data_IF_890314995139
#
_entry.id   IF_890314995139
#
_cell.length_a   1.000
_cell.length_b   1.000
_cell.length_c   1.000
_cell.angle_alpha   90.00
_cell.angle_beta   90.00
_cell.angle_gamma   90.00
#
_symmetry.space_group_name_H-M   'P 1'
#
loop_
_entity.id
_entity.type
_entity.pdbx_description
1 polymer ?
#
# COMPACT_ATOMS: atom_id res chain seq x y z
N UNK A 1 19.42 9.43 -14.52
CA UNK A 1 18.23 10.35 -14.45
C UNK A 1 18.56 10.73 -13.08
N UNK A 2 17.87 12.00 -13.37
CA UNK A 2 18.47 12.95 -12.16
C UNK A 2 18.13 12.18 -10.95
N UNK A 3 18.67 12.42 -9.70
CA UNK A 3 18.36 12.02 -8.21
C UNK A 3 17.33 13.08 -7.75
N UNK A 4 17.55 14.25 -8.15
CA UNK A 4 16.31 15.20 -7.53
C UNK A 4 14.99 14.89 -8.34
N UNK A 5 14.69 14.21 -9.53
CA UNK A 5 13.52 14.43 -10.33
C UNK A 5 12.89 13.30 -9.55
N UNK A 6 13.71 11.95 -8.95
CA UNK A 6 12.74 10.88 -8.51
C UNK A 6 12.10 11.22 -7.12
N UNK A 7 13.32 11.68 -6.24
CA UNK A 7 12.70 12.28 -4.77
C UNK A 7 11.50 12.67 -5.16
N UNK A 8 11.27 14.29 -6.37
CA UNK A 8 10.21 15.09 -6.15
C UNK A 8 9.19 14.06 -6.70
N UNK A 9 9.14 12.91 -7.23
CA UNK A 9 8.14 11.89 -8.06
C UNK A 9 7.54 11.32 -7.28
N UNK A 10 8.65 10.30 -5.90
CA UNK A 10 8.30 10.05 -4.90
C UNK A 10 7.50 10.68 -4.16
N UNK A 11 8.08 11.74 -3.74
CA UNK A 11 7.46 12.47 -2.17
C UNK A 11 5.97 13.18 -3.18
N UNK A 12 5.93 13.77 -4.13
CA UNK A 12 4.48 14.06 -4.41
C UNK A 12 3.48 12.94 -4.58
N UNK A 13 4.02 11.96 -5.43
CA UNK A 13 2.90 10.70 -5.19
C UNK A 13 2.85 10.50 -4.09
N UNK A 14 3.36 10.44 -2.54
CA UNK A 14 2.93 10.16 -1.14
C UNK A 14 1.71 10.89 -0.46
N UNK A 15 2.12 12.37 -1.17
CA UNK A 15 1.34 13.29 -0.89
C UNK A 15 -0.38 13.25 -1.39
N UNK A 16 0.17 12.76 -2.51
CA UNK A 16 -1.51 12.68 -3.32
C UNK A 16 -2.10 11.66 -2.88
N UNK A 17 -1.51 10.32 -2.25
CA UNK A 17 -2.21 9.17 -2.03
C UNK A 17 -2.58 9.36 -0.38
N UNK A 18 -1.58 10.28 0.24
CA UNK A 18 -2.40 10.71 1.83
C UNK A 18 -3.64 11.53 1.37
N UNK A 19 -3.41 12.64 0.27
CA UNK A 19 -4.96 13.21 0.17
C UNK A 19 -5.84 12.28 -0.06
N UNK A 20 -5.92 11.58 -1.09
CA UNK A 20 -6.89 10.84 -1.48
C UNK A 20 -7.48 9.80 -0.29
N UNK A 21 -6.22 9.64 0.82
CA UNK A 21 -6.76 8.62 1.37
C UNK A 21 -7.75 9.33 2.54
N UNK A 22 -7.74 10.47 3.13
CA UNK A 22 -7.95 10.94 3.60
C UNK A 22 -9.66 11.92 2.90
N UNK A 23 -9.62 12.25 1.87
CA UNK A 23 -10.79 11.99 1.26
C UNK A 23 -11.67 10.85 1.14
N UNK A 24 -11.01 10.13 0.78
CA UNK A 24 -12.09 8.62 0.95
C UNK A 24 -12.84 8.62 2.49
N UNK A 25 -11.63 8.80 3.52
CA UNK A 25 -11.96 7.92 4.72
C UNK A 25 -13.28 9.27 4.98
N UNK A 26 -13.07 10.54 4.53
CA UNK A 26 -14.06 11.43 5.54
C UNK A 26 -15.57 11.23 4.28
N UNK A 27 -15.24 11.00 3.26
CA UNK A 27 -16.41 11.23 2.49
C UNK A 27 -17.04 9.61 2.74
N UNK A 28 -16.32 8.51 3.27
CA UNK A 28 -16.95 7.29 3.66
C UNK A 28 -17.56 7.67 5.19
N UNK A 29 -17.45 8.89 5.97
CA UNK A 29 -17.74 9.29 7.17
C UNK A 29 -17.36 8.34 8.38
N UNK A 30 -15.94 8.43 7.89
CA UNK A 30 -14.79 7.51 8.53
C UNK A 30 -14.83 8.87 9.49
N UNK A 31 -14.15 8.27 11.02
CA UNK A 31 -13.85 9.34 12.12
C UNK A 31 -11.46 9.14 11.82
N UNK A 32 -10.95 9.75 13.09
CA UNK A 32 -9.96 9.78 13.48
C UNK A 32 -9.66 8.32 13.22
N UNK A 33 -10.10 7.09 13.96
CA UNK A 33 -9.80 5.69 14.21
C UNK A 33 -10.18 5.21 12.58
N UNK A 34 -10.52 5.77 11.67
CA UNK A 34 -10.45 4.55 10.52
C UNK A 34 -9.76 5.35 9.63
N UNK A 35 -9.27 6.68 9.66
CA UNK A 35 -7.91 7.21 8.92
C UNK A 35 -6.57 6.86 9.78
N UNK A 36 -6.40 7.12 10.93
CA UNK A 36 -5.33 5.93 11.71
C UNK A 36 -5.02 4.50 10.73
N UNK A 37 -6.42 3.76 10.89
CA UNK A 37 -6.22 2.00 10.24
C UNK A 37 -5.98 2.50 9.26
N UNK A 38 -6.29 3.66 8.29
CA UNK A 38 -5.99 3.82 6.51
C UNK A 38 -5.14 4.07 6.37
N UNK A 39 -3.93 4.92 6.78
CA UNK A 39 -2.75 5.19 7.20
C UNK A 39 -1.92 4.14 7.39
N UNK A 40 -2.16 3.18 8.61
CA UNK A 40 -0.94 2.28 8.67
C UNK A 40 -1.08 1.22 8.48
N UNK A 41 -2.46 0.51 6.92
CA UNK A 41 -2.87 0.31 6.06
C UNK A 41 -1.71 0.53 4.57
N UNK A 42 -1.85 1.67 4.60
CA UNK A 42 -1.35 2.21 3.45
C UNK A 42 0.08 2.10 3.47
N UNK A 43 0.71 2.76 4.72
CA UNK A 43 2.36 2.48 5.05
C UNK A 43 2.77 0.87 5.07
N UNK A 44 1.78 -0.13 5.77
CA UNK A 44 2.18 -1.42 5.74
C UNK A 44 2.05 -2.16 3.64
N UNK A 45 1.09 -1.47 2.95
CA UNK A 45 1.54 -1.94 1.72
C UNK A 45 2.70 -1.22 0.99
N UNK A 46 3.03 0.28 1.21
CA UNK A 46 4.45 0.78 0.61
C UNK A 46 5.34 -0.17 1.42
N UNK A 47 5.54 -0.74 2.30
CA UNK A 47 6.76 -1.34 2.47
C UNK A 47 6.70 -2.53 2.04
N UNK A 48 5.47 -3.65 1.53
CA UNK A 48 5.46 -4.32 0.93
C UNK A 48 6.10 -3.90 -0.71
N UNK A 49 5.50 -3.01 -1.35
CA UNK A 49 5.70 -2.68 -2.68
C UNK A 49 7.87 -2.34 -3.06
N UNK A 50 7.87 -1.68 -1.72
CA UNK A 50 9.54 -0.84 -1.68
C UNK A 50 10.05 -1.72 -1.34
N UNK A 51 9.86 -2.66 -0.41
CA UNK A 51 10.14 -4.28 -0.27
C UNK A 51 10.58 -5.01 -1.42
N UNK A 52 9.73 -5.62 -2.29
CA UNK A 52 9.42 -6.38 -3.75
C UNK A 52 10.69 -5.55 -4.37
N UNK A 53 10.46 -4.12 -4.65
CA UNK A 53 11.75 -3.70 -5.53
C UNK A 53 13.22 -3.41 -4.68
N UNK A 54 13.17 -3.54 -3.43
CA UNK A 54 14.33 -3.27 -2.87
C UNK A 54 15.15 -4.83 -3.15
N UNK A 55 14.43 -5.87 -3.04
CA UNK A 55 14.67 -7.39 -2.67
C UNK A 55 15.00 -7.60 -4.14
N UNK A 56 14.54 -7.70 -5.35
CA UNK A 56 14.34 -7.91 -6.71
C UNK A 56 15.85 -7.22 -7.52
N UNK A 57 16.67 -5.83 -6.92
CA UNK A 57 17.42 -4.94 -7.33
C UNK A 57 18.53 -5.85 -6.74
N UNK A 58 18.79 -6.03 -5.75
CA UNK A 58 19.61 -6.70 -4.54
C UNK A 58 20.26 -7.70 -5.28
N UNK A 59 19.14 -8.82 -5.90
CA UNK A 59 19.22 -10.07 -6.61
C UNK A 59 19.04 -9.92 -8.43
N UNK A 60 19.36 -8.57 -8.66
CA UNK A 60 19.46 -8.87 -10.24
C UNK A 60 18.12 -9.07 -11.09
N UNK A 61 17.01 -8.92 -10.50
CA UNK A 61 16.17 -9.47 -11.30
C UNK A 61 15.08 -8.37 -12.09
N UNK A 62 14.50 -8.78 -12.76
CA UNK A 62 13.73 -7.80 -14.11
C UNK A 62 12.80 -6.51 -12.91
N UNK A 63 12.48 -5.64 -13.46
CA UNK A 63 11.20 -4.98 -12.82
C UNK A 63 9.98 -5.76 -13.20
N UNK A 64 9.46 -6.58 -14.20
CA UNK A 64 8.29 -7.26 -14.17
C UNK A 64 8.31 -8.48 -13.36
N UNK A 65 9.62 -8.84 -12.24
CA UNK A 65 9.50 -10.01 -11.07
C UNK A 65 9.49 -8.85 -9.80
N UNK A 66 9.56 -7.81 -9.89
CA UNK A 66 9.20 -6.85 -9.15
C UNK A 66 8.04 -6.94 -8.39
N UNK A 67 7.49 -6.35 -9.65
CA UNK A 67 5.71 -5.99 -9.74
C UNK A 67 5.18 -7.38 -9.60
N UNK A 68 5.49 -8.19 -10.04
CA UNK A 68 4.85 -9.94 -9.75
C UNK A 68 4.93 -9.76 -8.30
N UNK A 69 6.25 -10.04 -7.65
CA UNK A 69 5.95 -10.50 -6.26
C UNK A 69 5.25 -9.45 -5.45
N UNK A 70 5.20 -8.31 -5.29
CA UNK A 70 3.96 -7.26 -5.04
C UNK A 70 3.05 -7.55 -5.22
N UNK A 71 2.36 -7.66 -6.43
CA UNK A 71 0.95 -8.25 -7.14
C UNK A 71 0.51 -9.05 -5.78
N UNK A 72 1.24 -9.94 -5.92
CA UNK A 72 0.93 -11.23 -5.22
C UNK A 72 1.22 -11.37 -3.52
N UNK A 73 1.58 -10.74 -3.12
CA UNK A 73 2.17 -10.15 -1.69
C UNK A 73 0.51 -9.64 -1.36
N UNK A 74 0.32 -8.27 -2.30
CA UNK A 74 -0.80 -7.60 -2.31
C UNK A 74 -2.29 -8.29 -2.26
N UNK A 75 -2.31 -9.31 -3.14
CA UNK A 75 -3.56 -10.33 -3.55
C UNK A 75 -3.55 -11.09 -2.12
N UNK A 76 -2.29 -11.88 -1.45
CA UNK A 76 -2.50 -12.40 -0.22
C UNK A 76 -3.41 -11.51 1.36
N UNK A 77 -2.43 -10.40 1.07
CA UNK A 77 -3.18 -9.71 2.31
C UNK A 77 -4.34 -8.78 2.31
N UNK A 78 -5.23 -8.62 0.61
CA UNK A 78 -6.21 -8.57 0.54
C UNK A 78 -7.35 -9.82 0.77
N UNK A 79 -7.15 -10.76 0.21
CA UNK A 79 -7.34 -11.90 0.51
C UNK A 79 -7.55 -12.54 2.37
N UNK A 80 -6.67 -12.25 2.90
CA UNK A 80 -6.44 -12.27 4.31
C UNK A 80 -7.46 -11.26 4.75
N UNK A 81 -7.48 -9.92 4.36
CA UNK A 81 -8.60 -8.60 5.11
C UNK A 81 -9.95 -9.25 4.71
N UNK A 82 -10.70 -9.88 2.95
CA UNK A 82 -11.66 -10.21 3.20
C UNK A 82 -11.85 -11.55 4.33
N UNK A 83 -11.20 -12.53 3.96
CA UNK A 83 -11.32 -13.60 5.35
C UNK A 83 -11.77 -12.49 6.86
N UNK A 84 -11.03 -12.04 7.68
CA UNK A 84 -11.13 -11.38 8.45
C UNK A 84 -12.91 -10.39 8.46
N UNK A 85 -13.02 -10.03 7.39
CA UNK A 85 -14.10 -9.33 7.18
C UNK A 85 -15.08 -10.39 7.47
N UNK A 86 -14.91 -11.02 6.84
CA UNK A 86 -16.38 -12.53 6.50
C UNK A 86 -16.47 -13.27 8.03
N UNK A 87 -15.11 -13.36 8.62
CA UNK A 87 -15.19 -14.05 10.22
C UNK A 87 -15.63 -12.53 11.26
N UNK A 88 -15.57 -11.32 11.27
CA UNK A 88 -16.16 -10.65 11.64
C UNK A 88 -17.57 -10.52 11.48
N UNK A 89 -18.26 -10.53 10.56
CA UNK A 89 -19.81 -10.42 9.77
C UNK A 89 -20.41 -10.98 9.83
N UNK A 90 -20.13 -12.36 9.51
CA UNK A 90 -20.55 -14.02 9.93
C UNK A 90 -20.47 -14.94 10.48
N UNK A 91 -19.12 -15.00 11.64
CA UNK A 91 -18.46 -15.72 12.47
C UNK A 91 -18.43 -15.51 13.75
N UNK A 92 -19.25 -14.72 14.24
CA UNK A 92 -19.94 -13.92 15.72
C UNK A 92 -21.26 -14.57 15.94
#
# INVERSE_FOLDING_TARGET
>A
MDFRNERTLVVGFLLLALAATTVVVLLGGGGVVELGAALAAGAGLAVIVLGSYAISARRGLPHSHAVGVAAVALGVVYALAIVVRLLTVFGA
#
